data_IF_932455400180
#
_entry.id   IF_932455400180
#
_cell.length_a   1.000
_cell.length_b   1.000
_cell.length_c   1.000
_cell.angle_alpha   90.00
_cell.angle_beta   90.00
_cell.angle_gamma   90.00
#
_symmetry.space_group_name_H-M   'P 1'
#
loop_
_entity.id
_entity.type
_entity.pdbx_description
1 polymer ?
#
# COMPACT_ATOMS: atom_id res chain seq x y z
N UNK A 1 12.03 24.31 -27.52
CA UNK A 1 11.00 23.99 -27.12
C UNK A 1 10.73 23.86 -25.66
N UNK A 2 10.00 24.24 -24.75
CA UNK A 2 9.77 24.11 -23.55
C UNK A 2 8.98 22.56 -23.27
N UNK A 3 9.92 22.47 -21.92
CA UNK A 3 9.45 21.32 -21.73
C UNK A 3 7.66 21.30 -21.16
N UNK A 4 6.70 20.55 -21.62
CA UNK A 4 5.35 21.29 -20.75
C UNK A 4 4.91 21.27 -19.51
N UNK A 5 4.37 22.21 -19.22
CA UNK A 5 4.70 22.82 -17.65
C UNK A 5 3.62 21.72 -17.18
N UNK A 6 4.24 20.98 -16.60
CA UNK A 6 3.29 19.46 -15.38
C UNK A 6 2.66 20.35 -14.61
N UNK A 7 1.54 19.69 -14.58
CA UNK A 7 0.09 19.98 -13.46
C UNK A 7 0.09 18.65 -12.48
N UNK A 8 -0.22 19.78 -11.18
CA UNK A 8 -1.07 18.38 -10.40
C UNK A 8 -2.02 17.04 -10.85
N UNK A 9 -2.87 17.30 -12.08
CA UNK A 9 -3.48 16.80 -12.55
C UNK A 9 -3.00 15.45 -13.70
N UNK A 10 -2.25 16.31 -13.90
CA UNK A 10 -1.48 15.13 -14.89
C UNK A 10 -0.47 14.31 -14.11
N UNK A 11 -0.31 14.58 -13.27
CA UNK A 11 0.52 13.52 -11.91
C UNK A 11 -0.47 12.87 -11.41
N UNK A 12 -1.62 12.98 -10.97
CA UNK A 12 -2.78 12.03 -10.60
C UNK A 12 -3.23 11.23 -11.66
N UNK A 13 -3.71 11.88 -12.71
CA UNK A 13 -3.83 11.30 -13.75
C UNK A 13 -2.82 9.79 -14.37
N UNK A 14 -1.45 10.07 -14.12
CA UNK A 14 -0.49 9.11 -14.24
C UNK A 14 -0.35 8.23 -13.13
N UNK A 15 -0.94 8.67 -11.82
CA UNK A 15 -1.20 7.62 -11.14
C UNK A 15 -2.22 6.89 -10.62
N UNK A 16 -3.54 7.40 -11.18
CA UNK A 16 -4.75 6.65 -11.44
C UNK A 16 -4.04 5.35 -12.69
N UNK A 17 -3.90 5.75 -13.49
CA UNK A 17 -3.68 4.96 -14.92
C UNK A 17 -2.66 3.70 -14.53
N UNK A 18 -1.25 3.90 -13.81
CA UNK A 18 -0.43 2.83 -13.60
C UNK A 18 -0.94 2.03 -12.46
N UNK A 19 -2.08 1.71 -11.81
CA UNK A 19 -2.29 1.16 -10.25
C UNK A 19 -1.85 1.93 -9.22
N UNK A 20 -1.21 2.61 -9.27
CA UNK A 20 0.02 3.20 -8.17
C UNK A 20 -1.24 3.67 -6.79
N UNK A 21 -2.30 4.38 -6.84
CA UNK A 21 -3.20 4.65 -5.92
C UNK A 21 -4.24 3.11 -5.68
N UNK A 22 -4.00 2.48 -6.47
CA UNK A 22 -4.68 1.14 -5.43
C UNK A 22 -3.34 0.69 -4.84
N UNK A 23 -2.43 -0.09 -5.65
CA UNK A 23 -1.52 -0.10 -4.42
C UNK A 23 -1.29 0.57 -2.86
N UNK A 24 -1.27 1.78 -2.93
CA UNK A 24 -1.42 2.30 -2.06
C UNK A 24 -2.74 2.32 -0.99
N UNK A 25 -3.86 2.07 -1.79
CA UNK A 25 -4.95 1.61 -0.48
C UNK A 25 -5.22 0.75 -0.36
N UNK A 26 -4.34 -0.78 -0.97
CA UNK A 26 -4.35 -1.31 -0.15
C UNK A 26 -3.30 -1.98 0.47
N UNK A 27 -2.16 -1.11 0.49
CA UNK A 27 -1.13 -0.10 1.49
C UNK A 27 -1.85 -0.31 2.88
N UNK A 28 -2.89 0.76 2.68
CA UNK A 28 -3.57 1.45 4.06
C UNK A 28 -4.24 0.46 4.73
N UNK A 29 -5.10 -0.45 3.87
CA UNK A 29 -6.47 -1.37 4.30
C UNK A 29 -5.37 -2.68 5.16
N UNK A 30 -4.44 -3.20 4.76
CA UNK A 30 -3.32 -3.88 5.23
C UNK A 30 -3.06 -3.39 6.88
N UNK A 31 -2.28 -2.13 6.63
CA UNK A 31 -1.93 -1.81 7.98
C UNK A 31 -3.07 -1.42 8.86
N UNK A 32 -4.23 -0.77 8.75
CA UNK A 32 -5.15 -1.13 9.73
C UNK A 32 -5.52 -1.86 9.57
N UNK A 33 -6.03 -3.25 8.83
CA UNK A 33 -6.32 -4.82 9.16
C UNK A 33 -4.89 -5.20 10.33
N UNK A 34 -4.17 -4.66 10.48
CA UNK A 34 -2.80 -4.87 11.10
C UNK A 34 -2.93 -4.67 12.38
N UNK A 35 -3.66 -3.09 12.33
CA UNK A 35 -3.44 -2.44 13.90
C UNK A 35 -4.02 -2.98 14.94
N UNK A 36 -3.17 -3.44 15.61
CA UNK A 36 -3.95 -4.03 17.10
C UNK A 36 -4.80 -3.09 17.81
N UNK A 37 -4.10 -2.19 18.13
CA UNK A 37 -4.87 -0.49 18.65
C UNK A 37 -6.04 -0.39 18.37
N UNK A 38 -6.47 -0.55 17.29
CA UNK A 38 -8.03 -0.32 16.69
C UNK A 38 -8.54 -1.45 16.36
N UNK A 39 -7.88 -2.70 16.71
CA UNK A 39 -8.61 -3.74 16.83
C UNK A 39 -8.70 -4.23 18.66
N UNK A 40 -7.96 -3.78 19.92
CA UNK A 40 -8.58 -3.79 20.74
C UNK A 40 -9.83 -2.73 21.39
N UNK A 41 -9.17 -1.38 20.64
CA UNK A 41 -10.60 -0.55 21.29
C UNK A 41 -11.84 -0.83 20.52
N UNK A 42 -12.07 -2.34 19.37
CA UNK A 42 -12.97 -1.85 18.86
C UNK A 42 -13.89 -3.30 19.61
N UNK A 43 -12.45 -4.20 19.94
CA UNK A 43 -13.29 -5.43 21.20
C UNK A 43 -14.05 -4.84 22.57
N UNK A 44 -13.03 -3.47 23.26
CA UNK A 44 -13.86 -2.85 24.18
C UNK A 44 -14.65 -2.36 24.09
N UNK A 45 -14.91 -1.64 22.77
CA UNK A 45 -16.69 -1.15 22.59
C UNK A 45 -17.72 -2.07 22.33
N UNK A 46 -17.19 -3.44 21.92
CA UNK A 46 -18.13 -4.56 22.17
C UNK A 46 -18.46 -4.69 23.18
N UNK A 47 -17.81 -5.01 24.62
CA UNK A 47 -17.25 -5.59 25.55
C UNK A 47 -18.42 -4.61 26.27
N UNK A 48 -18.10 -2.85 25.92
CA UNK A 48 -18.70 -1.98 26.68
C UNK A 48 -20.42 -1.35 25.86
N UNK A 49 -20.77 -2.43 25.12
CA UNK A 49 -21.82 -1.82 24.31
C UNK A 49 -23.49 -2.25 25.31
N UNK A 50 -24.32 -1.18 25.15
CA UNK A 50 -24.95 -0.96 25.71
C UNK A 50 -26.21 -2.18 25.38
N UNK A 51 -26.46 -2.53 23.98
CA UNK A 51 -27.48 -3.62 23.82
C UNK A 51 -26.52 -4.89 24.10
N UNK A 52 -25.66 -5.20 24.40
CA UNK A 52 -24.82 -6.60 25.08
C UNK A 52 -25.22 -6.73 26.87
N UNK A 53 -25.22 -5.24 27.18
CA UNK A 53 -25.18 -5.36 28.93
C UNK A 53 -26.57 -5.20 29.26
N UNK A 54 -27.60 -5.31 28.56
CA UNK A 54 -28.88 -5.15 28.72
C UNK A 54 -29.70 -5.95 29.24
N UNK A 55 -30.42 -5.98 30.40
CA UNK A 55 -30.83 -7.10 30.77
C UNK A 55 -32.09 -7.98 29.94
N UNK A 56 -32.39 -9.02 29.75
CA UNK A 56 -33.03 -9.61 28.17
C UNK A 56 -31.85 -9.55 27.09
N UNK A 57 -30.80 -9.16 26.63
CA UNK A 57 -30.06 -9.50 25.89
C UNK A 57 -30.35 -11.27 25.19
N UNK A 58 -29.72 -11.57 26.21
CA UNK A 58 -29.70 -13.04 26.15
C UNK A 58 -31.02 -14.22 25.56
N UNK A 59 -32.03 -13.05 25.73
CA UNK A 59 -33.70 -13.55 24.72
C UNK A 59 -33.66 -13.21 23.21
N UNK A 60 -32.53 -12.32 22.86
CA UNK A 60 -33.17 -11.87 21.60
C UNK A 60 -32.59 -12.78 20.64
N UNK A 61 -32.42 -13.43 19.33
CA UNK A 61 -32.17 -13.58 18.68
C UNK A 61 -30.75 -13.33 17.97
N UNK A 62 -29.69 -14.06 17.61
CA UNK A 62 -28.62 -13.55 17.26
C UNK A 62 -28.90 -12.62 15.92
N UNK A 63 -29.38 -12.45 14.88
CA UNK A 63 -29.57 -11.60 13.67
C UNK A 63 -30.10 -10.08 14.47
N UNK A 64 -30.80 -9.94 16.20
CA UNK A 64 -31.42 -9.02 16.21
C UNK A 64 -30.10 -8.01 17.53
N UNK A 65 -29.55 -9.13 17.47
CA UNK A 65 -28.59 -8.96 18.74
C UNK A 65 -27.12 -8.16 18.07
N UNK A 66 -26.99 -8.60 16.80
CA UNK A 66 -25.50 -8.45 15.26
C UNK A 66 -26.32 -6.79 14.90
N UNK A 67 -27.37 -6.90 14.63
CA UNK A 67 -28.27 -5.60 13.75
C UNK A 67 -27.85 -4.79 14.70
N UNK A 68 -28.78 -4.72 16.08
CA UNK A 68 -28.42 -3.72 17.27
C UNK A 68 -27.14 -3.26 17.38
N UNK A 69 -26.18 -4.19 17.57
CA UNK A 69 -24.94 -4.04 18.12
C UNK A 69 -23.93 -3.35 16.70
N UNK A 70 -24.47 -3.39 15.47
CA UNK A 70 -24.07 -3.24 14.24
C UNK A 70 -24.54 -1.27 14.32
N UNK A 71 -26.13 -1.28 14.66
CA UNK A 71 -26.57 0.03 15.05
C UNK A 71 -25.69 1.29 15.80
N UNK A 72 -25.30 0.30 16.78
CA UNK A 72 -25.05 1.07 18.14
C UNK A 72 -23.21 1.34 17.92
N UNK A 73 -22.34 0.49 17.08
CA UNK A 73 -21.25 0.23 16.99
C UNK A 73 -20.34 1.03 15.76
N UNK A 74 -21.20 0.84 14.29
CA UNK A 74 -20.78 0.77 13.28
C UNK A 74 -20.03 2.73 13.31
N UNK A 75 -20.87 3.29 13.59
CA UNK A 75 -20.53 4.94 13.31
C UNK A 75 -18.82 5.14 14.08
N UNK A 76 -19.16 4.95 15.94
CA UNK A 76 -17.90 5.35 16.56
C UNK A 76 -16.64 4.31 15.92
N UNK A 77 -16.82 3.26 15.44
CA UNK A 77 -15.53 2.31 14.79
C UNK A 77 -15.12 2.96 13.73
N UNK A 78 -16.36 3.01 12.88
CA UNK A 78 -15.52 3.65 11.51
C UNK A 78 -14.98 5.02 11.67
N UNK A 79 -15.53 5.86 12.74
CA UNK A 79 -14.92 7.38 13.24
C UNK A 79 -13.67 6.74 13.33
N UNK A 80 -13.49 6.19 14.78
CA UNK A 80 -11.97 5.76 14.90
C UNK A 80 -10.66 5.26 13.60
N UNK A 81 -11.62 4.32 12.79
CA UNK A 81 -10.79 4.04 12.20
C UNK A 81 -10.43 4.92 10.69
N UNK A 82 -11.41 5.84 10.92
CA UNK A 82 -11.17 7.31 9.82
C UNK A 82 -10.11 8.08 9.72
N UNK A 83 -10.19 8.14 11.77
CA UNK A 83 -8.82 8.75 11.63
C UNK A 83 -7.66 8.08 12.00
N UNK A 84 -7.49 6.95 12.40
CA UNK A 84 -6.52 6.00 11.39
C UNK A 84 -5.96 5.94 10.42
N UNK A 85 -6.95 6.25 9.74
CA UNK A 85 -6.59 6.14 8.29
C UNK A 85 -5.64 7.63 7.71
N UNK A 86 -6.38 8.88 8.39
CA UNK A 86 -5.75 10.24 8.14
C UNK A 86 -4.25 10.16 8.69
N UNK A 87 -4.11 9.49 10.21
CA UNK A 87 -3.40 9.49 10.91
C UNK A 87 -2.27 8.79 10.03
N UNK A 88 -2.22 7.85 9.09
CA UNK A 88 -1.35 7.06 8.58
C UNK A 88 -1.48 8.05 7.38
N UNK A 89 -2.22 8.23 6.60
CA UNK A 89 -1.84 9.35 5.42
C UNK A 89 -1.00 10.58 5.64
N UNK A 90 -0.99 11.39 6.56
CA UNK A 90 -0.57 12.30 7.29
C UNK A 90 1.03 12.27 7.67
N UNK A 91 1.13 11.23 8.10
CA UNK A 91 2.27 10.91 8.76
C UNK A 91 3.66 10.66 7.53
N UNK A 92 4.45 11.50 8.52
CA UNK A 92 5.54 12.53 7.91
C UNK A 92 7.07 11.27 7.58
N UNK A 93 6.70 10.36 8.79
CA UNK A 93 7.66 8.99 9.10
C UNK A 93 8.10 7.73 8.35
N UNK A 94 6.16 7.38 7.75
CA UNK A 94 6.19 6.54 6.98
C UNK A 94 5.37 6.16 6.28
N UNK A 95 3.99 6.00 6.08
CA UNK A 95 3.21 5.99 4.71
C UNK A 95 2.91 6.98 4.06
N UNK A 96 2.61 7.94 5.00
CA UNK A 96 2.23 9.22 4.16
C UNK A 96 3.94 9.59 3.83
N UNK A 97 4.75 9.33 4.12
CA UNK A 97 6.16 10.00 3.55
C UNK A 97 6.42 8.68 1.92
N UNK A 98 6.10 7.52 2.21
CA UNK A 98 6.27 6.72 0.95
C UNK A 98 5.34 7.31 -0.15
N UNK A 99 3.90 8.18 0.17
CA UNK A 99 3.15 8.55 -0.74
C UNK A 99 3.49 9.67 -1.30
N UNK A 100 4.17 10.94 -0.29
CA UNK A 100 4.77 11.89 -0.84
C UNK A 100 6.23 11.65 -1.71
N UNK A 101 6.71 10.97 -1.52
CA UNK A 101 8.11 10.06 -2.47
C UNK A 101 7.26 9.55 -3.73
N UNK A 102 6.29 9.04 -3.42
CA UNK A 102 5.78 8.34 -5.01
C UNK A 102 5.47 9.66 -5.76
N UNK A 103 4.44 10.45 -5.59
CA UNK A 103 4.10 11.69 -6.19
C UNK A 103 5.55 11.93 -6.41
N UNK A 104 6.19 12.53 -5.72
CA UNK A 104 7.25 13.20 -6.43
C UNK A 104 7.84 12.89 -7.49
N UNK A 105 8.09 11.02 -7.23
CA UNK A 105 8.46 10.78 -8.33
C UNK A 105 8.11 10.16 -9.40
N UNK A 106 6.90 10.01 -9.62
CA UNK A 106 5.87 10.89 -10.66
C UNK A 106 6.31 12.25 -11.36
N UNK A 107 5.86 13.13 -10.37
CA UNK A 107 6.48 14.60 -11.05
C UNK A 107 7.86 14.81 -11.67
N UNK A 108 8.85 14.38 -11.39
CA UNK A 108 10.37 14.36 -11.61
C UNK A 108 10.28 13.62 -13.02
N UNK A 109 9.52 12.29 -13.38
CA UNK A 109 9.00 11.60 -14.41
C UNK A 109 8.77 12.23 -15.24
N UNK A 110 7.44 12.96 -15.23
CA UNK A 110 6.64 13.42 -16.13
C UNK A 110 7.48 14.70 -16.42
N UNK A 111 8.04 16.06 -15.82
CA UNK A 111 9.03 16.64 -15.60
C UNK A 111 10.38 16.27 -16.95
N UNK A 112 10.68 15.66 -16.59
CA UNK A 112 11.32 14.72 -17.51
C UNK A 112 13.44 15.05 -16.69
N UNK A 113 12.84 15.47 -15.18
CA UNK A 113 13.90 15.46 -14.31
C UNK A 113 14.28 14.36 -13.61
N UNK A 114 13.91 12.50 -14.34
CA UNK A 114 14.31 11.37 -13.99
C UNK A 114 15.99 11.20 -13.83
N UNK A 115 16.49 10.71 -12.96
CA UNK A 115 17.76 10.40 -13.01
C UNK A 115 18.30 9.49 -13.61
N UNK A 116 19.08 9.95 -14.37
CA UNK A 116 19.56 8.46 -15.82
C UNK A 116 19.99 7.46 -14.94
N UNK A 117 19.35 6.66 -15.17
CA UNK A 117 20.09 4.92 -14.80
C UNK A 117 21.02 4.54 -15.13
N UNK A 118 21.40 4.89 -16.00
CA UNK A 118 23.19 4.57 -15.98
C UNK A 118 23.72 5.97 -15.63
N UNK A 119 25.17 5.80 -15.22
CA UNK A 119 25.83 7.15 -15.06
C UNK A 119 26.22 7.04 -16.34
N UNK A 120 25.90 8.09 -17.07
CA UNK A 120 27.13 8.33 -18.40
C UNK A 120 28.17 7.88 -18.36
N UNK A 121 28.44 7.03 -19.17
CA UNK A 121 30.07 6.57 -18.97
C UNK A 121 30.82 7.81 -19.55
N UNK A 122 31.66 8.62 -18.58
CA UNK A 122 32.55 9.57 -18.79
C UNK A 122 33.81 9.17 -20.13
N UNK A 123 33.22 9.78 -21.36
CA UNK A 123 34.58 9.68 -22.54
C UNK A 123 34.37 10.59 -22.19
N UNK A 124 35.77 11.24 -21.99
CA UNK A 124 37.03 11.87 -22.09
C UNK A 124 38.31 12.53 -21.39
N UNK A 125 38.71 11.15 -21.04
CA UNK A 125 40.38 11.64 -20.63
C UNK A 125 41.04 11.87 -21.57
N UNK A 126 41.12 13.81 -21.72
CA UNK A 126 42.09 14.38 -22.52
C UNK A 126 43.42 14.20 -21.95
N UNK A 127 44.72 13.82 -22.21
CA UNK A 127 45.45 14.03 -21.03
C UNK A 127 46.59 15.45 -21.34
N UNK A 128 47.26 15.17 -19.97
CA UNK A 128 48.47 16.66 -20.05
C UNK A 128 48.37 17.93 -19.36
N UNK A 129 49.03 17.93 -18.66
CA UNK A 129 50.40 18.81 -18.29
C UNK A 129 51.11 18.31 -17.12
N UNK A 130 52.31 17.96 -16.75
CA UNK A 130 53.36 17.63 -15.89
C UNK A 130 53.65 19.10 -15.20
N UNK A 131 53.60 19.14 -14.06
CA UNK A 131 55.09 19.63 -13.69
C UNK A 131 55.33 19.60 -12.30
N UNK A 132 56.56 19.68 -11.56
CA UNK A 132 56.85 18.56 -10.47
C UNK A 132 57.03 19.38 -9.40
N UNK A 133 56.83 18.98 -7.90
CA UNK A 133 57.69 19.29 -6.66
C UNK A 133 57.16 20.08 -5.61
N UNK A 134 57.46 19.33 -4.52
CA UNK A 134 57.56 19.96 -3.23
C UNK A 134 57.56 18.86 -1.61
N UNK A 135 59.01 18.09 -1.92
CA UNK A 135 59.18 17.87 -0.47
C UNK A 135 58.72 18.46 0.79
N UNK A 136 58.17 17.57 2.09
CA UNK A 136 58.30 16.57 2.47
C UNK A 136 57.83 16.19 3.81
N UNK A 137 57.23 15.32 3.97
CA UNK A 137 57.33 14.37 5.65
C UNK A 137 57.29 13.19 5.86
N UNK A 138 58.11 12.26 6.42
CA UNK A 138 57.68 11.18 6.75
C UNK A 138 57.40 11.02 8.15
N UNK A 139 56.49 9.98 8.74
CA UNK A 139 56.31 9.46 9.71
C UNK A 139 55.73 8.18 9.90
N UNK A 140 56.53 7.51 9.83
CA UNK A 140 56.24 5.92 9.79
C UNK A 140 55.33 6.15 11.51
N UNK A 141 54.03 4.93 11.52
CA UNK A 141 53.71 3.82 12.59
C UNK A 141 52.69 2.92 11.82
N UNK A 142 53.55 1.71 12.24
CA UNK A 142 53.30 0.79 11.97
C UNK A 142 51.90 0.24 13.00
N UNK A 143 50.39 -0.35 12.34
CA UNK A 143 50.35 -1.69 14.03
C UNK A 143 49.52 -2.47 12.79
N UNK A 144 49.72 -3.44 13.25
CA UNK A 144 49.53 -4.91 12.86
C UNK A 144 47.63 -5.14 13.28
N UNK A 145 47.10 -6.20 12.07
CA UNK A 145 46.28 -7.15 12.92
C UNK A 145 45.32 -7.26 12.62
N UNK A 146 44.79 -8.16 11.38
CA UNK A 146 43.71 -8.91 11.32
C UNK A 146 43.53 -10.01 10.63
N UNK A 147 44.40 -11.01 11.15
CA UNK A 147 44.08 -12.39 10.58
C UNK A 147 42.78 -13.32 11.33
N UNK A 148 42.48 -13.76 10.91
CA UNK A 148 40.94 -15.08 10.46
C UNK A 148 40.27 -14.55 9.62
N UNK A 149 40.59 -15.57 8.64
CA UNK A 149 40.32 -16.82 7.73
C UNK A 149 38.32 -17.28 8.56
N UNK A 150 37.76 -17.03 7.25
CA UNK A 150 36.78 -18.60 7.22
C UNK A 150 36.29 -18.55 5.26
N UNK A 151 37.13 -19.62 5.17
CA UNK A 151 36.38 -20.19 4.05
C UNK A 151 35.00 -20.84 3.85
N UNK A 152 33.68 -20.49 2.77
CA UNK A 152 32.83 -21.75 2.68
C UNK A 152 32.65 -21.59 1.00
N UNK A 153 32.79 -22.95 0.25
CA UNK A 153 32.85 -22.80 -1.12
C UNK A 153 31.15 -22.78 -1.57
N UNK A 154 31.15 -22.59 -2.80
CA UNK A 154 30.33 -23.28 -3.91
C UNK A 154 28.99 -23.74 -3.95
N UNK A 155 28.49 -22.83 -4.44
CA UNK A 155 27.28 -23.67 -5.72
C UNK A 155 26.22 -23.49 -6.35
N UNK A 156 25.87 -23.42 -7.48
CA UNK A 156 24.97 -22.85 -8.42
C UNK A 156 24.19 -23.25 -8.05
N UNK A 157 22.78 -22.27 -8.02
CA UNK A 157 21.30 -22.20 -8.48
C UNK A 157 21.17 -22.72 -9.37
N UNK A 158 19.75 -24.11 -9.37
CA UNK A 158 19.38 -24.97 -10.23
C UNK A 158 17.98 -24.68 -10.01
N UNK A 159 17.57 -24.25 -11.25
CA UNK A 159 15.75 -24.60 -11.32
C UNK A 159 15.18 -25.23 -12.32
N UNK A 160 14.51 -26.51 -12.56
CA UNK A 160 13.30 -27.08 -13.32
C UNK A 160 13.43 -28.20 -12.17
N UNK A 161 11.88 -28.62 -12.34
CA UNK A 161 10.91 -30.01 -12.79
C UNK A 161 10.16 -29.38 -12.78
N UNK A 162 9.25 -29.78 -13.87
CA UNK A 162 7.66 -29.29 -14.24
C UNK A 162 6.89 -30.73 -14.18
N UNK A 163 5.85 -31.32 -13.44
CA UNK A 163 5.18 -32.29 -13.73
C UNK A 163 3.31 -32.73 -14.10
N UNK A 164 2.96 -32.37 -15.28
CA UNK A 164 2.27 -32.41 -15.92
C UNK A 164 1.10 -34.25 -15.69
N UNK A 165 0.16 -34.34 -15.14
CA UNK A 165 -0.43 -35.44 -15.61
C UNK A 165 -1.81 -35.04 -14.81
N UNK A 166 -3.09 -34.86 -14.93
CA UNK A 166 -3.68 -35.57 -15.92
C UNK A 166 -4.60 -36.81 -15.77
N UNK A 167 -5.87 -36.78 -16.08
CA UNK A 167 -7.05 -37.62 -15.57
C UNK A 167 -7.76 -37.61 -14.79
N UNK A 168 -8.87 -37.31 -15.41
CA UNK A 168 -10.33 -37.78 -15.44
C UNK A 168 -11.08 -38.82 -14.84
N UNK A 169 -12.10 -38.13 -14.88
CA UNK A 169 -13.89 -38.97 -14.60
C UNK A 169 -14.62 -38.46 -13.66
N UNK A 170 -15.02 -37.58 -14.24
CA UNK A 170 -16.63 -37.73 -14.58
C UNK A 170 -17.67 -38.16 -13.74
N UNK A 171 -19.10 -37.73 -13.09
CA UNK A 171 -20.39 -38.22 -13.32
C UNK A 171 -21.47 -36.91 -13.13
N UNK A 172 -22.41 -37.34 -14.88
CA UNK A 172 -23.07 -36.12 -14.77
C UNK A 172 -24.43 -36.08 -13.38
N UNK A 173 -25.12 -34.73 -13.75
CA UNK A 173 -26.29 -34.51 -13.65
C UNK A 173 -26.97 -32.98 -13.41
N UNK A 174 -27.83 -32.33 -14.16
CA UNK A 174 -29.27 -31.95 -14.51
C UNK A 174 -29.31 -31.02 -13.41
N UNK A 175 -29.89 -29.94 -13.58
CA UNK A 175 -31.20 -29.49 -14.10
C UNK A 175 -31.74 -28.06 -14.27
N UNK A 176 -31.88 -27.58 -15.83
CA UNK A 176 -32.34 -25.96 -15.79
C UNK A 176 -33.76 -25.68 -15.02
N UNK A 177 -34.38 -24.75 -15.07
CA UNK A 177 -34.23 -23.25 -15.66
C UNK A 177 -34.42 -22.10 -14.57
N UNK A 178 -34.72 -20.82 -15.35
CA UNK A 178 -34.87 -19.68 -13.96
C UNK A 178 -36.20 -18.74 -14.36
N UNK A 179 -36.46 -17.44 -14.01
CA UNK A 179 -35.88 -16.44 -13.52
C UNK A 179 -36.94 -15.46 -12.69
N UNK A 180 -36.02 -14.57 -12.03
CA UNK A 180 -37.15 -13.47 -11.47
C UNK A 180 -36.55 -12.19 -11.22
N UNK A 181 -36.66 -11.31 -12.23
CA UNK A 181 -35.80 -10.32 -12.46
C UNK A 181 -36.60 -9.10 -11.25
N UNK A 182 -36.06 -8.36 -10.69
CA UNK A 182 -35.70 -6.90 -9.74
C UNK A 182 -37.14 -5.67 -10.19
N UNK A 183 -37.45 -5.10 -9.02
CA UNK A 183 -38.49 -4.28 -8.61
C UNK A 183 -38.32 -2.98 -9.81
N UNK A 184 -40.28 -2.71 -10.13
CA UNK A 184 -39.99 -1.19 -10.66
C UNK A 184 -40.51 -0.16 -9.73
N UNK A 185 -40.09 0.58 -9.31
CA UNK A 185 -39.77 1.95 -8.80
C UNK A 185 -40.08 2.84 -9.27
N UNK A 186 -41.53 3.28 -10.06
CA UNK A 186 -42.11 4.67 -10.03
C UNK A 186 -41.93 5.52 -9.36
N UNK A 187 -41.35 6.72 -9.06
CA UNK A 187 -40.87 8.41 -8.90
C UNK A 187 -40.88 8.72 -7.48
N UNK A 188 -40.46 9.67 -6.79
CA UNK A 188 -40.46 10.76 -6.26
C UNK A 188 -41.04 11.84 -6.97
N UNK A 189 -41.68 12.40 -5.64
CA UNK A 189 -42.54 14.17 -6.39
C UNK A 189 -41.58 15.52 -5.75
N UNK A 190 -41.47 16.08 -6.18
CA UNK A 190 -40.65 17.05 -6.68
C UNK A 190 -40.79 18.20 -5.67
N UNK A 191 -40.30 18.92 -4.90
CA UNK A 191 -40.82 20.01 -3.83
C UNK A 191 -41.73 21.13 -4.56
N UNK A 192 -42.30 21.80 -3.29
CA UNK A 192 -43.20 23.05 -3.50
C UNK A 192 -42.27 24.47 -3.60
N UNK A 193 -42.64 25.11 -4.39
CA UNK A 193 -41.97 26.38 -4.15
C UNK A 193 -43.01 27.35 -3.15
N UNK A 194 -42.52 27.51 -1.98
CA UNK A 194 -42.77 28.62 -1.03
C UNK A 194 -42.56 30.34 -1.98
N UNK A 195 -44.29 30.78 -1.81
CA UNK A 195 -44.37 31.99 -2.36
C UNK A 195 -44.83 32.64 -0.76
#
# INVERSE_FOLDING_TARGET
>A
MGSPVITPEDVLESLMNDGTIDAIRLKIINQLKANEELKNSTIKMAEQSKVLNTPGAEKQTKRELFDALRQELETPALEKASKSVWELILDNNGLGKEISETVERVFCRLSGREAPLFPEPNIEAQPGKENEKGKAKENENENENRKENSGSTSKKRSFAEMNSEGGADEVASKSRDPPSAPEDFTKPPSPSSMT
#
